data_IF_108526012739
#
_entry.id   IF_108526012739
#
_cell.length_a   1.000
_cell.length_b   1.000
_cell.length_c   1.000
_cell.angle_alpha   90.00
_cell.angle_beta   90.00
_cell.angle_gamma   90.00
#
_symmetry.space_group_name_H-M   'P 1'
#
loop_
_entity.id
_entity.type
_entity.pdbx_description
1 polymer ?
#
# COMPACT_ATOMS: atom_id res chain seq x y z
N UNK A 1 15.97 -10.98 1.01
CA UNK A 1 16.00 -10.98 -0.43
C UNK A 1 14.61 -10.66 -0.88
N UNK A 2 14.09 -9.56 -1.03
CA UNK A 2 12.54 -9.03 -1.68
C UNK A 2 12.47 -8.92 -3.25
N UNK A 3 11.98 -10.21 -4.17
CA UNK A 3 11.77 -10.15 -5.49
C UNK A 3 10.50 -9.30 -5.66
N UNK A 4 10.37 -8.22 -7.31
CA UNK A 4 9.21 -7.56 -7.74
C UNK A 4 8.40 -8.89 -7.48
N UNK A 5 8.65 -10.15 -7.97
CA UNK A 5 6.93 -11.15 -7.58
C UNK A 5 6.98 -11.47 -6.47
N UNK A 6 7.58 -11.31 -5.12
CA UNK A 6 7.14 -11.33 -4.07
C UNK A 6 5.82 -9.96 -3.62
N UNK A 7 6.48 -8.81 -4.30
CA UNK A 7 5.38 -7.81 -3.95
C UNK A 7 4.27 -7.84 -4.65
N UNK A 8 4.03 -8.42 -6.10
CA UNK A 8 3.08 -8.26 -6.81
C UNK A 8 2.15 -9.42 -6.22
N UNK A 9 2.58 -10.76 -5.57
CA UNK A 9 2.25 -11.62 -5.12
C UNK A 9 1.24 -11.16 -3.30
N UNK A 10 2.04 -10.20 -3.09
CA UNK A 10 1.49 -9.37 -1.48
C UNK A 10 0.61 -8.94 -2.06
N UNK A 11 0.31 -7.56 -3.42
CA UNK A 11 -0.73 -7.33 -3.38
C UNK A 11 -1.93 -8.39 -3.57
N UNK A 12 -1.91 -9.43 -3.69
CA UNK A 12 -2.86 -10.70 -4.17
C UNK A 12 -3.47 -11.13 -2.94
N UNK A 13 -2.67 -10.90 -1.46
CA UNK A 13 -2.83 -11.41 -0.86
C UNK A 13 -3.20 -11.08 0.52
N UNK A 14 -2.44 -9.72 0.86
CA UNK A 14 -2.81 -9.05 2.15
C UNK A 14 -4.98 -8.25 2.25
N UNK A 15 -5.22 -9.60 2.93
CA UNK A 15 -6.90 -9.42 2.97
C UNK A 15 -7.15 -9.25 4.75
N UNK A 16 -6.21 -9.19 5.61
CA UNK A 16 -6.80 -8.98 7.08
C UNK A 16 -5.85 -8.42 7.67
N UNK A 17 -6.21 -8.22 8.77
CA UNK A 17 -6.08 -6.89 9.78
C UNK A 17 -4.59 -7.90 10.04
N UNK A 18 -3.95 -9.11 10.42
CA UNK A 18 -3.21 -9.86 10.81
C UNK A 18 -1.99 -9.18 9.64
N UNK A 19 -2.06 -9.74 8.39
CA UNK A 19 -1.09 -9.35 7.30
C UNK A 19 -0.70 -7.94 7.28
N UNK A 20 -1.88 -7.21 7.79
CA UNK A 20 -1.77 -5.82 7.62
C UNK A 20 -0.57 -5.47 8.43
N UNK A 21 -0.53 -5.87 9.72
CA UNK A 21 -0.04 -5.49 10.77
C UNK A 21 1.60 -5.90 10.65
N UNK A 22 1.38 -7.40 9.86
CA UNK A 22 3.16 -7.72 9.14
C UNK A 22 3.88 -6.40 8.77
N UNK A 23 3.14 -5.80 7.92
CA UNK A 23 3.55 -5.14 6.72
C UNK A 23 4.37 -3.63 7.26
N UNK A 24 3.09 -3.25 8.71
CA UNK A 24 3.58 -2.07 9.86
C UNK A 24 3.15 -2.37 11.05
N UNK A 25 4.27 -2.99 11.60
CA UNK A 25 3.55 -3.49 13.22
C UNK A 25 3.06 -2.47 14.07
N UNK A 26 3.98 -1.38 13.62
CA UNK A 26 3.82 -0.40 14.87
C UNK A 26 2.39 0.44 14.68
N UNK A 27 1.93 0.98 13.36
CA UNK A 27 1.20 1.72 12.89
C UNK A 27 -0.07 1.09 12.26
N UNK A 28 0.09 0.02 11.68
CA UNK A 28 -1.24 -0.55 11.24
C UNK A 28 -2.16 -1.37 12.09
N UNK A 29 -3.43 -1.53 12.30
CA UNK A 29 -3.56 -1.37 13.50
C UNK A 29 -5.00 -3.09 12.82
N UNK A 30 -5.52 -2.35 12.12
CA UNK A 30 -6.74 -3.11 11.58
C UNK A 30 -6.92 -3.14 10.10
N UNK A 31 -7.43 -4.05 9.73
CA UNK A 31 -7.66 -4.44 8.17
C UNK A 31 -9.02 -4.88 7.37
N UNK A 32 -10.06 -4.29 7.13
CA UNK A 32 -11.50 -5.04 6.87
C UNK A 32 -11.90 -4.18 5.44
N UNK A 33 -12.81 -5.42 4.19
CA UNK A 33 -12.89 -5.15 3.27
C UNK A 33 -14.59 -4.59 3.63
N UNK A 34 -14.66 -2.98 2.99
CA UNK A 34 -15.88 -2.33 2.57
C UNK A 34 -16.47 -3.23 1.07
N UNK A 35 -15.75 -3.44 0.34
CA UNK A 35 -16.02 -3.88 -1.10
C UNK A 35 -14.67 -5.08 -1.06
N UNK A 36 -15.30 -6.28 -1.32
CA UNK A 36 -14.35 -7.43 -1.47
C UNK A 36 -13.78 -7.23 -3.23
N UNK A 37 -12.50 -7.86 -3.16
CA UNK A 37 -11.85 -7.59 -4.50
C UNK A 37 -12.40 -9.04 -5.16
N UNK A 38 -13.06 -10.33 -4.79
CA UNK A 38 -13.09 -10.82 -5.57
C UNK A 38 -12.33 -11.74 -6.27
N UNK A 39 -11.87 -12.11 -7.36
CA UNK A 39 -11.16 -12.99 -8.28
C UNK A 39 -10.07 -12.23 -8.93
N UNK A 40 -10.30 -10.58 -9.14
CA UNK A 40 -9.79 -9.61 -9.82
C UNK A 40 -8.17 -9.44 -8.97
N UNK A 41 -7.32 -9.46 -9.88
CA UNK A 41 -5.95 -9.33 -9.64
C UNK A 41 -5.27 -7.88 -9.30
N UNK A 42 -4.95 -8.30 -8.54
CA UNK A 42 -4.02 -6.62 -7.73
C UNK A 42 -5.40 -6.15 -6.80
N UNK A 43 -6.43 -6.62 -6.73
CA UNK A 43 -7.65 -6.20 -6.07
C UNK A 43 -7.81 -4.87 -6.70
N UNK A 44 -8.14 -4.42 -7.83
CA UNK A 44 -8.65 -3.54 -8.44
C UNK A 44 -10.23 -3.43 -8.35
N UNK A 45 -10.45 -2.34 -7.87
CA UNK A 45 -12.00 -1.92 -7.67
C UNK A 45 -12.35 -2.22 -6.03
N UNK A 46 -11.46 -3.09 -5.28
CA UNK A 46 -12.08 -3.53 -3.99
C UNK A 46 -11.29 -2.24 -3.34
N UNK A 47 -12.46 -2.02 -2.07
CA UNK A 47 -12.26 -0.75 -0.85
C UNK A 47 -12.00 -1.43 0.20
N UNK A 48 -10.71 -1.27 0.89
CA UNK A 48 -10.42 -1.56 2.20
C UNK A 48 -10.79 -0.34 3.28
N UNK A 49 -11.40 -0.64 4.99
CA UNK A 49 -11.06 0.12 5.65
C UNK A 49 -9.84 0.07 6.39
N UNK A 50 -9.29 0.30 6.50
CA UNK A 50 -8.08 0.44 7.85
C UNK A 50 -7.77 1.17 8.72
N UNK A 51 -7.70 1.35 10.20
CA UNK A 51 -7.39 1.87 11.16
C UNK A 51 -5.31 1.65 11.28
N UNK A 52 -5.34 3.06 11.60
CA UNK A 52 -3.70 3.02 11.50
C UNK A 52 -2.99 4.37 12.25
N UNK A 53 -2.23 4.43 13.15
CA UNK A 53 -1.72 5.44 13.42
C UNK A 53 -0.87 6.56 12.96
N UNK A 54 -1.86 7.08 13.05
CA UNK A 54 -0.90 8.93 12.29
C UNK A 54 -0.94 9.95 13.39
N UNK A 55 0.36 10.42 13.09
CA UNK A 55 0.72 11.37 13.98
C UNK A 55 0.35 11.20 15.74
N UNK A 56 0.81 9.86 15.37
CA UNK A 56 0.24 9.34 17.36
C UNK A 56 -1.30 8.84 17.50
N UNK A 57 -1.99 9.29 16.30
CA UNK A 57 -3.48 8.97 16.22
C UNK A 57 -4.30 8.38 15.91
N UNK A 58 -4.88 6.88 16.41
CA UNK A 58 -5.86 6.29 15.27
C UNK A 58 -6.47 6.52 14.38
N UNK A 59 -6.56 6.28 13.07
CA UNK A 59 -7.18 7.36 11.31
C UNK A 59 -7.41 6.12 11.18
N UNK A 60 -8.75 6.30 11.27
CA UNK A 60 -9.78 5.44 9.73
C UNK A 60 -9.12 5.78 8.56
N UNK A 61 -8.86 5.23 7.34
CA UNK A 61 -9.01 5.56 6.15
C UNK A 61 -9.70 4.53 4.99
N UNK A 62 -9.90 4.81 4.52
CA UNK A 62 -10.57 4.30 3.30
C UNK A 62 -10.28 3.92 1.88
N UNK A 63 -9.36 2.93 1.37
CA UNK A 63 -8.42 2.46 0.65
C UNK A 63 -9.02 2.03 -0.53
N UNK A 64 -9.13 2.49 -1.88
CA UNK A 64 -9.36 1.91 -2.73
C UNK A 64 -8.18 0.93 -4.23
N UNK A 65 -8.50 0.18 -4.46
CA UNK A 65 -7.20 -0.66 -5.48
C UNK A 65 -7.64 0.12 -6.62
N UNK A 66 -6.71 0.51 -7.56
CA UNK A 66 -6.90 1.40 -8.65
C UNK A 66 -5.91 0.74 -9.39
N UNK A 67 -6.21 0.59 -10.97
CA UNK A 67 -5.65 0.24 -12.10
C UNK A 67 -4.09 1.53 -12.44
N UNK A 68 -3.60 1.06 -12.13
CA UNK A 68 -2.01 1.77 -11.98
C UNK A 68 -2.33 2.75 -13.00
N UNK A 69 -2.59 2.48 -14.15
CA UNK A 69 -2.80 3.15 -15.63
C UNK A 69 -3.95 4.42 -15.65
N UNK A 70 -4.45 4.26 -14.65
CA UNK A 70 -5.60 5.11 -14.89
C UNK A 70 -6.42 6.15 -13.51
N UNK A 71 -4.81 6.11 -13.16
CA UNK A 71 -4.58 7.04 -11.74
C UNK A 71 -3.82 8.54 -12.47
N UNK A 72 -3.80 9.46 -11.38
CA UNK A 72 -3.08 10.71 -12.01
C UNK A 72 -1.61 11.08 -11.55
N UNK A 73 -1.05 9.59 -11.63
CA UNK A 73 0.49 9.76 -11.36
C UNK A 73 1.09 8.76 -12.56
N UNK A 74 1.70 9.07 -13.83
CA UNK A 74 2.11 8.16 -14.92
C UNK A 74 3.43 7.19 -13.91
N UNK A 75 3.17 5.91 -14.26
CA UNK A 75 4.28 5.18 -13.44
C UNK A 75 5.48 4.96 -14.98
N UNK A 76 6.82 4.69 -14.17
CA UNK A 76 7.82 4.68 -15.18
C UNK A 76 8.30 2.92 -15.19
N UNK A 77 7.80 2.34 -14.32
CA UNK A 77 8.34 0.59 -13.54
C UNK A 77 7.58 -0.39 -14.38
N UNK A 78 7.53 -1.40 -14.78
CA UNK A 78 6.64 -2.59 -15.36
C UNK A 78 5.89 -3.48 -14.11
N UNK A 79 6.13 -3.28 -12.70
CA UNK A 79 5.91 -3.79 -11.30
C UNK A 79 5.19 -2.38 -10.67
N UNK A 80 3.65 -2.71 -10.47
CA UNK A 80 3.00 -1.35 -9.47
C UNK A 80 1.60 -2.20 -9.64
N UNK A 81 1.50 -1.12 -8.37
CA UNK A 81 0.32 -0.99 -7.66
C UNK A 81 0.05 -0.01 -7.14
N UNK A 82 -1.40 0.72 -7.41
CA UNK A 82 -1.86 1.84 -6.83
C UNK A 82 -3.49 1.55 -5.87
N UNK A 83 -3.23 3.10 -5.72
CA UNK A 83 -4.59 2.74 -4.97
C UNK A 83 -4.88 4.32 -4.22
N UNK A 84 -6.36 4.73 -3.85
CA UNK A 84 -6.92 5.99 -3.58
C UNK A 84 -6.97 6.17 -2.42
N UNK A 85 -7.07 7.11 -1.60
CA UNK A 85 -7.56 7.58 -0.18
C UNK A 85 -8.90 8.04 -0.47
N UNK A 86 -10.27 7.41 0.08
CA UNK A 86 -11.90 7.86 -0.45
C UNK A 86 -12.29 8.82 0.63
N UNK A 87 -13.07 9.90 0.32
CA UNK A 87 -13.98 11.01 1.52
C UNK A 87 -15.30 9.92 1.47
N UNK A 88 -16.00 10.07 2.67
CA UNK A 88 -17.36 9.34 2.62
C UNK A 88 -18.19 9.04 1.27
N UNK A 89 -17.80 9.99 0.70
CA UNK A 89 -19.02 10.24 -0.80
C UNK A 89 -18.08 8.99 -2.02
N UNK A 90 -17.04 8.47 -1.36
CA UNK A 90 -16.44 7.58 -2.42
C UNK A 90 -15.55 8.85 -3.37
N UNK A 91 -15.58 9.54 -3.47
CA UNK A 91 -14.12 10.34 -3.76
C UNK A 91 -12.76 10.94 -3.61
N UNK A 92 -11.93 10.37 -4.43
CA UNK A 92 -11.02 10.04 -4.06
C UNK A 92 -10.09 11.40 -3.82
N UNK A 93 -9.53 11.48 -2.59
CA UNK A 93 -8.83 12.90 -1.96
C UNK A 93 -7.39 12.76 -1.98
N UNK A 94 -6.56 11.40 -2.17
CA UNK A 94 -5.32 11.62 -2.40
C UNK A 94 -5.10 10.05 -3.18
N UNK A 95 -4.06 10.00 -4.09
CA UNK A 95 -3.18 8.91 -4.83
C UNK A 95 -1.84 8.36 -4.35
N UNK A 96 -2.04 6.81 -4.17
CA UNK A 96 -0.39 6.87 -4.07
C UNK A 96 -0.17 5.56 -5.51
N UNK A 97 1.05 5.57 -5.46
CA UNK A 97 1.73 4.51 -6.94
C UNK A 97 2.61 3.96 -5.87
N UNK A 98 2.62 2.51 -5.77
CA UNK A 98 4.03 1.84 -5.68
C UNK A 98 4.07 1.20 -6.86
N UNK A 99 5.45 1.70 -7.18
CA UNK A 99 6.88 0.65 -8.43
C UNK A 99 7.59 0.62 -8.46
N UNK A 100 8.01 -0.72 -9.09
CA UNK A 100 9.73 -1.54 -8.44
C UNK A 100 9.84 -2.19 -9.56
N UNK A 101 11.36 -2.43 -9.25
CA UNK A 101 12.18 -3.36 -10.38
C UNK A 101 13.07 -4.05 -10.06
N UNK A 102 13.73 -5.32 -10.27
CA UNK A 102 15.03 -5.70 -10.08
C UNK A 102 15.83 -5.20 -10.15
N UNK A 103 16.71 -4.97 -9.18
CA UNK A 103 18.27 -4.31 -9.01
C UNK A 103 18.96 -5.70 -8.66
N UNK A 104 20.08 -5.47 -8.79
CA UNK A 104 21.51 -6.42 -8.20
C UNK A 104 21.31 -6.63 -6.92
N UNK A 105 20.88 -7.68 -6.05
CA UNK A 105 20.89 -7.82 -4.77
C UNK A 105 19.57 -7.66 -4.32
N UNK A 106 17.98 -7.24 -4.91
CA UNK A 106 16.74 -6.88 -4.37
C UNK A 106 16.25 -6.16 -5.30
N UNK A 107 15.11 -5.26 -4.79
CA UNK A 107 14.41 -4.40 -5.57
C UNK A 107 14.82 -3.16 -5.33
N UNK A 108 14.39 -2.08 -6.10
CA UNK A 108 14.25 -1.36 -5.84
C UNK A 108 12.86 -0.68 -5.69
N UNK A 109 12.26 0.02 -4.61
CA UNK A 109 10.83 0.49 -5.15
C UNK A 109 10.73 1.99 -5.07
N UNK A 110 9.74 2.62 -5.78
CA UNK A 110 9.67 3.88 -5.46
C UNK A 110 8.40 4.03 -4.82
N UNK A 111 7.78 4.79 -4.07
CA UNK A 111 6.45 5.33 -3.99
C UNK A 111 6.28 6.40 -3.90
N UNK A 112 4.80 6.99 -5.09
CA UNK A 112 4.80 8.60 -5.18
C UNK A 112 3.48 8.84 -4.34
N UNK A 113 3.23 9.80 -3.98
CA UNK A 113 1.74 10.36 -3.63
C UNK A 113 1.45 11.24 -4.12
N UNK A 114 -0.24 11.37 -4.31
CA UNK A 114 -0.23 13.06 -4.53
C UNK A 114 -1.42 13.45 -3.63
N UNK A 115 -1.25 14.49 -3.31
CA UNK A 115 -1.46 14.60 -1.79
C UNK A 115 -2.44 16.22 -2.19
N UNK A 116 -4.13 16.41 -1.71
CA UNK A 116 -4.08 17.26 -1.37
C UNK A 116 -3.40 18.73 -0.99
N UNK A 117 -3.54 19.58 -2.21
CA UNK A 117 -2.18 21.51 -2.09
C UNK A 117 -2.28 21.44 -0.44
N UNK A 118 -3.42 21.95 0.55
CA UNK A 118 -3.50 22.20 1.58
C UNK A 118 -2.82 21.20 3.06
N UNK A 119 -2.13 20.19 2.74
CA UNK A 119 -1.32 19.16 4.00
C UNK A 119 -0.58 19.63 3.92
N UNK A 120 -0.53 19.87 5.67
CA UNK A 120 0.59 20.25 6.75
C UNK A 120 1.90 19.71 6.36
N UNK A 121 2.88 19.96 6.62
CA UNK A 121 4.15 19.34 6.38
C UNK A 121 4.60 18.31 7.24
N UNK A 122 4.11 18.41 8.85
CA UNK A 122 3.76 17.44 9.39
C UNK A 122 3.45 16.17 9.00
N UNK A 123 2.52 16.27 8.21
CA UNK A 123 1.50 15.42 7.71
C UNK A 123 2.57 14.45 6.57
N UNK A 124 3.09 15.55 5.94
CA UNK A 124 4.30 14.75 5.09
C UNK A 124 4.99 14.23 5.16
N UNK A 125 6.06 14.60 6.81
CA UNK A 125 6.78 14.06 7.36
C UNK A 125 6.35 12.81 8.02
N UNK A 126 5.40 12.54 8.59
CA UNK A 126 4.66 11.25 9.00
C UNK A 126 4.52 10.48 7.64
N UNK A 127 4.09 10.51 6.61
CA UNK A 127 3.61 10.05 5.35
C UNK A 127 4.92 9.60 4.74
N UNK A 128 5.71 10.34 5.11
CA UNK A 128 7.46 10.03 4.10
C UNK A 128 8.06 8.79 5.32
N UNK A 129 8.13 8.66 6.55
CA UNK A 129 8.54 7.89 7.35
C UNK A 129 8.02 6.81 7.21
N UNK A 130 6.61 6.84 7.71
CA UNK A 130 5.83 5.49 7.48
C UNK A 130 5.83 4.80 6.17
N UNK A 131 6.10 5.45 4.90
CA UNK A 131 6.29 4.65 4.09
C UNK A 131 7.44 3.76 3.91
N UNK A 132 8.30 4.87 4.36
CA UNK A 132 10.07 4.20 4.34
C UNK A 132 10.08 2.63 5.34
N UNK A 133 9.52 3.06 6.36
CA UNK A 133 9.16 1.45 7.59
C UNK A 133 8.42 0.29 6.54
N UNK A 134 7.07 0.89 6.38
CA UNK A 134 6.54 -0.34 5.79
C UNK A 134 6.90 -0.91 4.32
N UNK A 135 7.98 -0.22 3.83
CA UNK A 135 8.65 -0.90 2.89
C UNK A 135 9.70 -1.49 2.97
N UNK A 136 10.63 -1.23 4.84
CA UNK A 136 11.59 -1.92 5.00
C UNK A 136 11.03 -3.08 5.42
N UNK A 137 9.48 -3.23 6.05
CA UNK A 137 9.28 -4.37 6.53
C UNK A 137 9.43 -5.40 5.52
N UNK A 138 9.16 -5.38 4.47
CA UNK A 138 8.88 -6.51 3.25
C UNK A 138 9.76 -7.60 3.43
N UNK A 139 11.12 -6.79 3.72
CA UNK A 139 12.77 -8.07 3.99
C UNK A 139 12.54 -8.94 5.32
N UNK A 140 11.73 -8.19 6.49
CA UNK A 140 11.44 -9.18 7.50
C UNK A 140 10.25 -10.14 7.66
N UNK A 141 9.54 -10.54 6.84
CA UNK A 141 7.95 -11.03 6.99
C UNK A 141 8.44 -11.77 5.05
N UNK A 142 8.54 -11.00 4.38
CA UNK A 142 7.70 -11.21 2.98
C UNK A 142 8.51 -12.49 2.26
N UNK A 143 9.69 -12.55 2.29
CA UNK A 143 10.33 -13.54 1.43
C UNK A 143 10.18 -15.03 2.15
N UNK A 144 9.64 -15.01 3.62
CA UNK A 144 9.06 -16.52 4.23
C UNK A 144 7.79 -16.70 4.17
N UNK A 145 7.06 -15.79 4.00
CA UNK A 145 5.14 -15.36 4.12
C UNK A 145 5.22 -16.21 2.26
N UNK A 146 5.98 -16.06 1.63
CA UNK A 146 5.93 -16.15 0.08
C UNK A 146 6.10 -17.78 -0.22
N UNK A 147 7.47 -18.28 0.24
CA UNK A 147 7.97 -19.15 0.59
C UNK A 147 6.77 -20.09 1.40
N UNK A 148 6.19 -20.02 2.26
CA UNK A 148 5.50 -20.62 2.80
C UNK A 148 3.99 -20.91 2.26
N UNK A 149 3.13 -20.16 1.49
CA UNK A 149 1.78 -19.72 1.20
C UNK A 149 1.72 -20.26 -0.37
N UNK A 150 2.97 -19.88 -1.38
CA UNK A 150 2.50 -20.04 -2.62
C UNK A 150 2.30 -21.09 -3.48
#
# INVERSE_FOLDING_TARGET
RVSPEMIDWWWDHIDNSERYRLWHPKDHKSFEWEVSPGDVKGHVGAIHRVIETIEGRPTTLRIRWEDPDSIPIKAEFKHKNAASVLDNKDNPISWILHEYHSIPNGTLLRSTFRLPAQIPDTFIEHLRKHNVEEIGYFNEFLPRLYEEER
#
